data_IF_426612271066
#
_entry.id   IF_426612271066
#
_cell.length_a   1.000
_cell.length_b   1.000
_cell.length_c   1.000
_cell.angle_alpha   90.00
_cell.angle_beta   90.00
_cell.angle_gamma   90.00
#
_symmetry.space_group_name_H-M   'P 1'
#
loop_
_entity.id
_entity.type
_entity.pdbx_description
1 polymer ?
#
# COMPACT_ATOMS: atom_id res chain seq x y z
N UNK A 1 16.96 16.49 3.24
CA UNK A 1 16.61 16.85 4.65
C UNK A 1 17.35 16.06 5.90
N UNK A 2 17.26 14.61 5.41
CA UNK A 2 17.86 13.45 5.91
C UNK A 2 19.14 13.82 6.40
N UNK A 3 20.41 14.42 5.42
CA UNK A 3 21.47 14.65 6.28
C UNK A 3 22.47 13.72 5.10
N UNK A 4 21.80 12.51 4.33
CA UNK A 4 22.45 12.34 3.44
C UNK A 4 22.71 12.59 2.08
N UNK A 5 23.51 13.31 0.95
CA UNK A 5 23.36 13.51 -0.08
C UNK A 5 22.62 14.83 0.04
N UNK A 6 22.26 15.57 -1.58
CA UNK A 6 21.56 17.01 -1.87
C UNK A 6 21.08 17.20 -2.49
N UNK A 7 20.17 15.92 -3.02
CA UNK A 7 19.28 15.88 -4.25
C UNK A 7 17.74 16.26 -3.99
N UNK A 8 16.38 16.68 -4.30
CA UNK A 8 16.04 17.26 -3.93
C UNK A 8 15.06 15.68 -3.69
N UNK A 9 14.24 15.48 -2.26
CA UNK A 9 13.39 14.69 -2.58
C UNK A 9 11.78 14.55 -2.14
N UNK A 10 11.03 13.99 -2.66
CA UNK A 10 9.26 14.28 -2.05
C UNK A 10 9.02 14.82 -0.74
N UNK A 11 10.16 13.71 0.30
CA UNK A 11 10.31 14.50 1.72
C UNK A 11 10.33 15.98 1.99
N UNK A 12 11.50 16.23 1.36
CA UNK A 12 12.09 17.69 1.35
C UNK A 12 10.63 18.79 0.73
N UNK A 13 10.03 18.65 -0.23
CA UNK A 13 8.99 19.16 -0.74
C UNK A 13 7.84 19.06 0.33
N UNK A 14 7.48 18.36 1.05
CA UNK A 14 6.85 18.29 2.10
C UNK A 14 7.07 18.94 3.62
N UNK A 15 8.82 19.14 3.57
CA UNK A 15 9.21 19.61 4.63
C UNK A 15 8.69 21.02 4.46
N UNK A 16 9.28 21.77 3.34
CA UNK A 16 9.12 23.13 2.77
C UNK A 16 8.01 23.30 3.29
N UNK A 17 6.75 22.63 2.50
CA UNK A 17 5.32 23.41 2.98
C UNK A 17 4.79 23.09 4.32
N UNK A 18 6.03 22.71 4.96
CA UNK A 18 5.26 22.63 6.49
C UNK A 18 4.49 21.40 7.07
N UNK A 19 4.51 20.39 6.08
CA UNK A 19 3.25 19.33 5.91
C UNK A 19 3.84 18.08 7.08
N UNK A 20 5.37 18.03 7.39
CA UNK A 20 5.93 17.35 8.00
C UNK A 20 6.92 17.95 9.28
N UNK A 21 6.53 17.49 9.96
CA UNK A 21 7.99 17.69 11.87
C UNK A 21 9.12 17.31 11.92
N UNK A 22 10.17 18.66 11.96
CA UNK A 22 11.18 18.05 11.56
C UNK A 22 11.73 17.43 12.88
N UNK A 23 11.14 17.44 13.80
CA UNK A 23 11.56 16.97 15.21
C UNK A 23 10.81 15.70 15.82
N UNK A 24 9.65 15.62 14.89
CA UNK A 24 8.45 14.29 15.35
C UNK A 24 8.47 13.30 14.86
N UNK A 25 9.46 12.77 13.74
CA UNK A 25 9.42 11.95 13.09
C UNK A 25 10.14 10.66 13.78
N UNK A 26 9.35 9.91 13.49
CA UNK A 26 9.75 8.69 14.07
C UNK A 26 9.45 8.66 15.94
N UNK A 27 9.17 9.18 16.42
CA UNK A 27 8.90 9.99 18.17
C UNK A 27 9.97 10.67 18.34
N UNK A 28 10.56 11.18 17.65
CA UNK A 28 11.95 12.20 17.71
C UNK A 28 13.48 11.59 17.73
N UNK A 29 13.41 10.20 17.26
CA UNK A 29 14.50 9.58 16.86
C UNK A 29 15.18 9.75 15.68
N UNK A 30 14.67 10.75 14.52
CA UNK A 30 14.92 11.64 13.01
C UNK A 30 14.64 12.55 13.17
N UNK A 31 15.64 13.81 13.50
CA UNK A 31 15.48 15.01 13.03
C UNK A 31 15.59 14.72 11.30
N UNK A 32 14.70 16.03 10.89
CA UNK A 32 14.88 16.50 9.43
C UNK A 32 15.65 17.78 9.63
N UNK A 33 16.67 17.73 8.43
CA UNK A 33 16.89 19.49 8.30
C UNK A 33 15.92 20.22 7.43
N UNK A 34 15.58 21.38 7.88
CA UNK A 34 14.38 22.03 7.46
C UNK A 34 15.42 23.27 6.23
N UNK A 35 17.00 23.35 6.76
CA UNK A 35 17.49 24.21 5.80
C UNK A 35 18.45 23.66 4.69
N UNK A 36 18.79 22.44 5.10
CA UNK A 36 18.90 21.26 3.78
C UNK A 36 17.76 20.91 2.81
N UNK A 37 16.59 20.99 3.48
CA UNK A 37 15.01 21.02 2.64
C UNK A 37 15.02 21.91 1.51
N UNK A 38 15.29 23.02 2.26
CA UNK A 38 15.05 24.64 1.41
C UNK A 38 16.52 24.75 0.34
N UNK A 39 17.64 24.08 0.68
CA UNK A 39 18.54 23.95 -0.24
C UNK A 39 18.68 23.28 -1.58
N UNK A 40 17.80 22.07 -1.09
CA UNK A 40 17.75 20.67 -2.69
C UNK A 40 16.28 21.26 -3.18
N UNK A 41 15.23 22.19 -2.82
CA UNK A 41 14.53 22.56 -3.65
C UNK A 41 14.94 23.84 -4.33
N UNK A 42 15.83 24.53 -3.91
CA UNK A 42 16.51 25.74 -4.58
C UNK A 42 17.02 25.23 -5.90
N UNK A 43 17.79 24.04 -6.13
CA UNK A 43 18.51 23.35 -7.20
C UNK A 43 16.80 23.28 -8.43
N UNK A 44 16.28 22.65 -7.83
CA UNK A 44 14.56 22.88 -8.73
C UNK A 44 14.31 24.29 -9.36
N UNK A 45 13.90 24.70 -8.11
CA UNK A 45 13.56 26.27 -8.09
C UNK A 45 13.34 27.39 -8.81
N UNK A 46 15.00 27.11 -9.30
CA UNK A 46 15.80 28.29 -9.45
C UNK A 46 16.09 28.24 -11.02
N UNK A 47 16.48 26.98 -11.65
CA UNK A 47 16.19 27.03 -12.80
C UNK A 47 15.13 27.25 -13.58
N UNK A 48 13.78 26.82 -12.95
CA UNK A 48 12.70 27.07 -13.25
C UNK A 48 12.09 28.28 -13.59
N UNK A 49 13.27 29.57 -12.56
CA UNK A 49 12.18 30.41 -12.35
C UNK A 49 10.91 30.51 -11.10
N UNK A 50 11.37 29.81 -10.52
CA UNK A 50 10.12 29.69 -9.51
C UNK A 50 10.27 30.05 -8.08
N UNK A 51 9.58 29.90 -7.30
CA UNK A 51 10.11 29.74 -5.61
C UNK A 51 9.67 28.72 -5.12
N UNK A 52 10.22 28.40 -4.17
CA UNK A 52 10.51 27.07 -3.45
C UNK A 52 9.01 26.25 -2.85
N UNK A 53 8.00 27.36 -2.80
CA UNK A 53 6.61 26.33 -2.73
C UNK A 53 6.02 26.13 -3.58
N UNK A 54 6.16 27.01 -4.91
CA UNK A 54 5.55 26.06 -6.09
C UNK A 54 6.59 25.05 -6.50
N UNK A 55 8.03 25.55 -6.66
CA UNK A 55 8.85 23.88 -6.66
C UNK A 55 8.41 22.87 -5.97
N UNK A 56 8.11 23.07 -4.70
CA UNK A 56 7.64 21.79 -3.78
C UNK A 56 6.10 21.08 -4.37
N UNK A 57 5.44 21.97 -4.53
CA UNK A 57 3.70 21.89 -5.21
C UNK A 57 4.15 20.83 -6.49
N UNK A 58 4.95 21.18 -7.43
CA UNK A 58 5.05 20.92 -9.11
C UNK A 58 5.47 19.44 -8.38
N UNK A 59 6.53 19.40 -7.47
CA UNK A 59 7.36 17.76 -7.32
C UNK A 59 6.27 16.95 -7.01
N UNK A 60 5.26 17.35 -5.81
CA UNK A 60 4.00 16.77 -5.26
C UNK A 60 2.99 16.39 -6.40
N UNK A 61 2.93 17.15 -7.34
CA UNK A 61 2.06 16.84 -8.09
C UNK A 61 2.36 16.01 -9.76
N UNK A 62 3.37 15.83 -9.52
CA UNK A 62 4.15 14.95 -10.08
C UNK A 62 4.32 13.61 -9.27
N UNK A 63 4.62 13.70 -8.64
CA UNK A 63 4.54 12.45 -7.69
C UNK A 63 3.02 11.53 -7.29
N UNK A 64 1.99 12.49 -6.97
CA UNK A 64 0.55 12.42 -7.23
C UNK A 64 0.32 11.61 -8.85
N UNK A 65 0.58 12.40 -9.67
CA UNK A 65 0.25 11.48 -11.17
C UNK A 65 1.16 10.27 -11.45
N UNK A 66 2.47 9.99 -11.15
CA UNK A 66 2.93 9.11 -10.88
C UNK A 66 2.21 7.57 -9.98
N UNK A 67 1.73 7.75 -8.88
CA UNK A 67 1.13 7.01 -8.27
C UNK A 67 -0.75 7.03 -8.52
N UNK A 68 -0.79 8.03 -9.26
CA UNK A 68 -2.28 7.85 -9.67
C UNK A 68 -2.58 6.76 -10.92
N UNK A 69 -1.66 6.96 -11.61
CA UNK A 69 -0.68 6.03 -12.44
C UNK A 69 -0.72 4.53 -12.44
N UNK A 70 -0.03 4.35 -11.39
CA UNK A 70 0.19 2.79 -10.86
C UNK A 70 -1.01 2.78 -10.10
N UNK A 71 -2.15 3.25 -9.74
CA UNK A 71 -2.95 2.76 -8.89
C UNK A 71 -4.37 2.28 -9.84
N UNK A 72 -4.26 3.35 -11.59
CA UNK A 72 -4.94 2.71 -12.27
C UNK A 72 -5.12 1.41 -13.40
N UNK A 73 -3.42 1.01 -13.11
CA UNK A 73 -3.07 0.22 -13.98
C UNK A 73 -3.77 -1.08 -12.85
N UNK A 74 -3.17 -1.12 -11.90
CA UNK A 74 -3.94 -2.08 -10.91
C UNK A 74 -5.45 -2.60 -10.69
N UNK A 75 -6.11 -1.06 -11.17
CA UNK A 75 -7.78 -1.14 -11.19
C UNK A 75 -8.24 -1.04 -12.21
N UNK A 76 -8.53 0.18 -12.95
CA UNK A 76 -9.65 0.02 -14.27
C UNK A 76 -8.72 -0.47 -15.35
N UNK A 77 -7.67 -0.65 -15.77
CA UNK A 77 -7.08 -1.74 -16.53
C UNK A 77 -7.45 -3.08 -16.35
N UNK A 78 -7.56 -3.40 -15.31
CA UNK A 78 -7.98 -4.44 -14.58
C UNK A 78 -9.75 -4.60 -14.37
N UNK A 79 -10.84 -3.72 -15.15
CA UNK A 79 -11.57 -3.46 -15.18
C UNK A 79 -12.82 -3.04 -13.43
N UNK A 80 -12.18 -2.76 -12.82
CA UNK A 80 -12.42 -2.21 -11.71
C UNK A 80 -12.44 -0.40 -11.23
N UNK A 81 -13.71 -0.22 -11.25
CA UNK A 81 -14.03 1.30 -11.01
C UNK A 81 -13.40 1.59 -9.67
N UNK A 82 -12.53 2.67 -9.87
CA UNK A 82 -11.58 2.81 -8.42
C UNK A 82 -12.81 3.67 -7.16
N UNK A 83 -14.09 4.22 -8.18
CA UNK A 83 -15.33 5.04 -6.98
C UNK A 83 -15.95 3.81 -6.21
N UNK A 84 -15.61 2.65 -6.78
CA UNK A 84 -16.47 1.91 -5.62
C UNK A 84 -15.66 1.05 -4.22
N UNK A 85 -14.40 1.99 -4.25
CA UNK A 85 -13.63 1.15 -3.38
C UNK A 85 -13.04 2.30 -2.30
N UNK A 86 -12.24 2.15 -1.45
CA UNK A 86 -12.16 2.99 -0.20
C UNK A 86 -10.38 2.76 -0.56
N UNK A 87 -9.39 4.17 -0.52
CA UNK A 87 -8.06 4.23 -0.55
C UNK A 87 -6.97 3.75 0.58
N UNK A 88 -6.45 2.76 0.69
CA UNK A 88 -5.84 2.57 2.36
C UNK A 88 -4.81 3.25 1.95
N UNK A 89 -4.18 4.12 2.56
CA UNK A 89 -2.67 4.49 3.09
C UNK A 89 -2.08 4.49 4.10
N UNK A 90 -0.49 3.86 4.12
CA UNK A 90 0.09 3.57 4.95
C UNK A 90 1.61 3.72 4.09
N UNK A 91 2.63 3.71 5.35
CA UNK A 91 4.11 4.39 4.70
C UNK A 91 4.12 5.66 5.32
N UNK A 92 5.76 6.00 5.46
CA UNK A 92 5.85 7.20 6.36
C UNK A 92 5.25 8.26 5.94
N UNK A 93 4.68 8.90 4.41
CA UNK A 93 4.25 9.66 3.61
C UNK A 93 2.50 9.39 3.12
N UNK A 94 2.40 8.16 3.21
CA UNK A 94 1.30 7.32 2.31
C UNK A 94 0.35 8.34 2.40
N UNK A 95 -0.09 9.07 4.25
CA UNK A 95 -1.31 10.07 4.53
C UNK A 95 -1.15 11.00 4.19
N UNK A 96 0.28 11.62 3.85
CA UNK A 96 0.40 13.22 2.90
C UNK A 96 -0.53 13.58 1.87
N UNK A 97 -0.18 12.02 0.93
CA UNK A 97 -0.95 11.92 -0.45
C UNK A 97 -2.04 11.77 -0.78
N UNK A 98 -3.05 10.61 0.53
CA UNK A 98 -4.00 10.27 0.38
C UNK A 98 -5.52 10.85 -0.56
N UNK A 99 -5.34 11.94 0.52
CA UNK A 99 -6.54 12.28 0.09
C UNK A 99 -6.65 13.35 -1.41
N UNK A 100 -5.49 14.10 -1.82
CA UNK A 100 -5.52 14.29 -3.24
C UNK A 100 -5.16 13.38 -4.19
N UNK A 101 -4.90 12.12 -4.03
CA UNK A 101 -4.90 11.01 -5.13
C UNK A 101 -6.23 10.39 -4.75
N UNK A 102 -7.12 10.62 -3.33
CA UNK A 102 -8.67 10.13 -3.52
C UNK A 102 -9.47 11.14 -4.30
N UNK A 103 -9.27 12.42 -4.62
CA UNK A 103 -10.02 13.55 -5.23
C UNK A 103 -9.66 12.96 -6.25
N UNK A 104 -8.48 12.96 -7.15
CA UNK A 104 -8.06 12.66 -8.53
C UNK A 104 -8.73 11.18 -9.00
N UNK A 105 -8.90 10.45 -8.43
CA UNK A 105 -9.64 8.83 -8.87
C UNK A 105 -10.82 8.96 -8.51
N UNK A 106 -11.63 9.83 -8.11
CA UNK A 106 -12.57 10.35 -7.43
C UNK A 106 -13.49 9.24 -6.42
N UNK A 107 -12.61 8.68 -5.34
CA UNK A 107 -12.76 7.74 -4.33
C UNK A 107 -13.21 9.03 -2.97
N UNK A 108 -14.28 8.79 -2.13
CA UNK A 108 -14.97 9.27 -1.00
C UNK A 108 -14.45 9.07 0.03
N UNK A 109 -13.66 7.66 0.28
CA UNK A 109 -12.51 6.98 1.50
C UNK A 109 -12.08 6.89 1.58
N UNK A 110 -10.75 7.80 2.64
CA UNK A 110 -9.45 7.11 2.92
C UNK A 110 -9.50 6.52 4.20
N UNK A 111 -8.78 5.63 4.19
CA UNK A 111 -8.45 4.94 5.32
C UNK A 111 -6.79 5.29 5.76
N UNK A 112 -6.77 4.97 7.02
CA UNK A 112 -5.47 5.19 7.72
C UNK A 112 -4.92 4.13 9.12
N UNK A 113 -4.55 3.16 8.58
CA UNK A 113 -4.28 1.93 9.41
C UNK A 113 -3.54 2.78 10.84
N UNK A 114 -4.20 2.18 11.97
CA UNK A 114 -3.05 2.04 13.19
C UNK A 114 -1.39 1.77 12.20
N UNK A 115 -0.62 2.15 12.83
CA UNK A 115 0.83 1.90 12.39
C UNK A 115 0.88 1.88 11.55
N UNK A 116 0.74 2.79 10.52
CA UNK A 116 0.69 2.97 9.04
C UNK A 116 2.31 3.76 8.59
N UNK A 117 2.80 3.50 9.44
CA UNK A 117 4.79 4.09 9.21
C UNK A 117 4.93 2.85 9.27
N UNK A 118 4.91 1.71 9.60
CA UNK A 118 5.81 0.05 10.14
C UNK A 118 4.12 -1.03 9.48
N UNK A 119 3.35 -0.61 9.02
CA UNK A 119 2.58 -1.45 8.55
C UNK A 119 2.95 -2.78 8.14
N UNK A 120 4.03 -2.72 7.32
CA UNK A 120 4.57 -3.92 6.37
C UNK A 120 5.32 -4.49 7.52
N UNK A 121 6.14 -4.02 8.35
CA UNK A 121 6.87 -4.83 9.39
C UNK A 121 5.82 -5.70 9.91
N UNK A 122 4.13 -5.01 10.75
CA UNK A 122 3.42 -5.21 11.57
C UNK A 122 3.05 -6.77 10.75
N UNK A 123 2.45 -6.46 8.98
CA UNK A 123 2.22 -7.53 8.38
C UNK A 123 3.18 -8.83 8.36
N UNK A 124 4.47 -8.72 8.83
CA UNK A 124 5.39 -9.73 8.71
C UNK A 124 5.21 -10.77 10.00
N UNK A 125 4.78 -10.02 10.85
CA UNK A 125 4.28 -10.48 12.36
C UNK A 125 2.63 -11.62 12.54
N UNK A 126 2.00 -11.04 11.06
CA UNK A 126 0.96 -12.17 10.88
C UNK A 126 1.12 -12.90 9.81
N UNK A 127 2.32 -13.20 9.10
CA UNK A 127 1.94 -13.84 7.88
C UNK A 127 2.63 -15.51 8.36
N UNK A 128 1.97 -15.95 7.92
CA UNK A 128 2.17 -17.38 7.78
C UNK A 128 3.93 -17.64 7.30
N UNK A 129 4.53 -18.96 8.01
CA UNK A 129 5.48 -19.47 7.20
C UNK A 129 5.20 -19.99 5.95
N UNK A 130 5.18 -19.63 4.53
CA UNK A 130 5.32 -20.17 3.51
C UNK A 130 6.40 -20.60 2.75
N UNK A 131 6.51 -21.51 2.30
CA UNK A 131 8.15 -22.48 1.07
C UNK A 131 6.81 -23.16 0.13
N UNK A 132 8.00 -22.22 -0.75
CA UNK A 132 7.28 -23.21 -2.04
C UNK A 132 8.55 -24.00 -2.66
N UNK A 133 8.16 -25.54 -2.77
CA UNK A 133 9.23 -26.49 -4.17
C UNK A 133 8.76 -26.32 -5.27
N UNK A 134 9.54 -26.76 -5.78
CA UNK A 134 9.26 -27.13 -7.39
C UNK A 134 10.00 -28.02 -7.87
N UNK A 135 9.48 -28.32 -9.21
CA UNK A 135 10.51 -29.70 -9.85
C UNK A 135 10.15 -29.61 -11.42
N UNK A 136 10.79 -29.27 -12.29
CA UNK A 136 10.22 -29.60 -13.69
C UNK A 136 9.93 -30.82 -14.08
N UNK A 137 8.71 -31.15 -14.99
CA UNK A 137 8.03 -32.15 -15.12
C UNK A 137 7.68 -32.87 -16.80
N UNK A 138 8.49 -31.58 -17.41
CA UNK A 138 8.12 -31.80 -18.96
C UNK A 138 8.74 -33.44 -19.71
N UNK A 139 9.51 -34.08 -19.06
CA UNK A 139 10.16 -35.42 -19.36
C UNK A 139 9.96 -36.89 -18.55
N UNK A 140 9.06 -36.42 -17.74
CA UNK A 140 8.27 -37.35 -16.36
C UNK A 140 6.45 -38.00 -17.04
N UNK A 141 6.39 -39.09 -17.06
CA UNK A 141 4.96 -39.81 -17.70
C UNK A 141 3.93 -39.80 -16.16
N UNK A 142 4.99 -40.12 -15.24
CA UNK A 142 4.35 -39.87 -13.69
C UNK A 142 4.59 -38.62 -12.88
N UNK A 143 3.62 -38.01 -12.17
CA UNK A 143 3.75 -36.92 -11.46
C UNK A 143 3.80 -37.16 -10.18
N UNK A 144 2.86 -38.36 -9.58
CA UNK A 144 2.94 -38.23 -8.23
C UNK A 144 4.11 -38.86 -7.68
N UNK A 145 5.19 -39.64 -8.08
CA UNK A 145 6.63 -39.09 -7.49
C UNK A 145 7.28 -37.82 -7.40
N UNK A 146 7.45 -37.28 -8.37
CA UNK A 146 7.35 -35.73 -7.88
C UNK A 146 7.27 -35.03 -7.03
N UNK A 147 5.92 -35.06 -6.84
CA UNK A 147 5.19 -34.76 -5.86
C UNK A 147 5.45 -35.33 -4.66
N UNK A 148 5.66 -36.69 -4.25
CA UNK A 148 5.53 -36.74 -3.02
C UNK A 148 7.33 -36.81 -2.57
N UNK A 149 8.54 -36.53 -3.39
CA UNK A 149 9.55 -36.12 -3.36
C UNK A 149 9.77 -34.92 -2.86
N UNK A 150 9.24 -33.36 -3.20
CA UNK A 150 8.48 -32.39 -3.03
C UNK A 150 8.43 -32.26 -1.67
N UNK A 151 6.84 -32.81 -1.02
CA UNK A 151 6.06 -33.61 -0.04
C UNK A 151 7.52 -33.82 0.68
N UNK A 152 8.32 -34.86 1.31
CA UNK A 152 8.87 -35.59 1.69
C UNK A 152 10.43 -34.27 2.49
N UNK A 153 10.73 -33.33 1.00
CA UNK A 153 11.20 -32.25 1.50
C UNK A 153 10.98 -30.95 2.07
N UNK A 154 9.35 -30.79 1.76
CA UNK A 154 8.98 -29.80 2.47
C UNK A 154 8.59 -29.86 4.14
N UNK A 155 7.83 -31.46 4.48
CA UNK A 155 7.45 -31.89 5.62
C UNK A 155 9.31 -31.63 6.03
N UNK A 156 10.05 -31.75 5.61
CA UNK A 156 11.71 -31.63 6.44
C UNK A 156 12.25 -30.49 6.90
N UNK A 157 11.82 -29.57 5.93
CA UNK A 157 12.29 -28.16 6.00
C UNK A 157 11.09 -27.35 7.03
N UNK A 158 9.82 -27.73 6.72
CA UNK A 158 8.92 -27.14 7.28
C UNK A 158 7.93 -28.04 7.95
N UNK A 159 8.56 -28.46 9.15
CA UNK A 159 7.92 -29.70 10.31
C UNK A 159 6.46 -28.98 10.47
N UNK A 160 5.07 -29.81 10.62
CA UNK A 160 4.00 -29.40 10.45
C UNK A 160 3.17 -28.63 9.52
N UNK A 161 3.44 -28.14 8.27
CA UNK A 161 3.27 -27.59 7.92
C UNK A 161 1.82 -28.02 6.92
N UNK A 162 0.79 -27.42 6.41
CA UNK A 162 -0.03 -28.18 5.20
C UNK A 162 0.59 -27.94 4.02
N UNK A 163 0.38 -28.58 3.33
CA UNK A 163 0.74 -28.82 1.78
C UNK A 163 -0.18 -28.93 1.02
N UNK A 164 0.50 -27.55 -0.15
CA UNK A 164 -0.94 -27.53 -1.52
C UNK A 164 -0.38 -28.12 -2.50
N UNK A 165 -0.61 -28.74 -3.15
CA UNK A 165 -0.25 -29.52 -4.72
C UNK A 165 -0.85 -28.27 -5.93
N UNK A 166 0.22 -27.83 -6.94
CA UNK A 166 -0.10 -27.32 -8.06
C UNK A 166 0.78 -28.07 -8.94
N UNK A 167 0.29 -27.71 -10.51
CA UNK A 167 1.37 -27.76 -11.68
C UNK A 167 1.04 -26.31 -12.31
N UNK A 168 2.06 -26.52 -12.62
CA UNK A 168 1.71 -25.21 -14.31
C UNK A 168 2.48 -25.87 -15.73
N UNK A 169 0.84 -25.68 -16.16
CA UNK A 169 0.14 -26.39 -17.13
C UNK A 169 0.51 -25.20 -18.66
N UNK A 170 0.47 -25.81 -19.88
CA UNK A 170 0.09 -25.02 -21.07
C UNK A 170 -0.42 -26.13 -22.35
N UNK A 171 -1.41 -25.41 -23.08
CA UNK A 171 -1.28 -26.41 -24.35
C UNK A 171 0.32 -26.44 -24.98
N UNK A 172 0.44 -27.36 -25.83
CA UNK A 172 1.63 -27.88 -26.45
C UNK A 172 1.80 -26.49 -27.47
N UNK A 173 2.86 -26.21 -27.28
CA UNK A 173 3.06 -24.77 -28.44
C UNK A 173 2.97 -23.57 -27.88
N UNK A 174 2.37 -23.33 -26.47
CA UNK A 174 2.28 -22.13 -26.00
C UNK A 174 3.68 -21.92 -25.30
N UNK A 175 3.61 -20.54 -25.13
CA UNK A 175 5.06 -19.56 -24.21
C UNK A 175 4.43 -19.79 -22.53
N UNK A 176 3.28 -19.31 -22.48
CA UNK A 176 2.89 -18.87 -21.24
C UNK A 176 1.97 -20.32 -20.55
N UNK A 177 2.40 -20.29 -19.18
CA UNK A 177 2.01 -21.40 -18.17
C UNK A 177 0.42 -21.17 -17.51
N UNK A 178 -0.28 -21.44 -17.23
CA UNK A 178 -0.91 -21.55 -16.09
C UNK A 178 -1.11 -22.55 -15.03
N UNK A 179 -0.57 -21.93 -13.12
CA UNK A 179 -0.69 -22.43 -12.34
C UNK A 179 -2.22 -22.71 -11.81
N UNK A 180 -2.45 -24.23 -11.78
CA UNK A 180 -3.68 -24.64 -11.79
C UNK A 180 -3.57 -25.17 -9.92
N UNK A 181 -4.26 -25.69 -9.07
CA UNK A 181 -4.28 -26.91 -8.58
C UNK A 181 -4.45 -27.96 -8.65
N UNK A 182 -3.66 -29.11 -8.03
CA UNK A 182 -3.46 -30.01 -8.25
C UNK A 182 -4.16 -31.32 -7.37
N UNK A 183 -5.54 -31.72 -7.97
CA UNK A 183 -6.53 -32.56 -7.39
C UNK A 183 -6.91 -33.36 -7.72
N UNK A 184 -5.73 -34.02 -8.37
CA UNK A 184 -6.20 -35.61 -9.31
C UNK A 184 -6.52 -35.27 -10.98
N UNK A 185 -7.33 -34.29 -11.18
CA UNK A 185 -7.50 -33.99 -12.41
C UNK A 185 -7.02 -32.79 -12.91
N UNK A 186 -5.86 -32.32 -13.14
CA UNK A 186 -5.49 -31.10 -13.53
C UNK A 186 -5.57 -30.47 -15.15
N UNK A 187 -6.26 -31.55 -16.01
CA UNK A 187 -6.40 -31.01 -17.57
C UNK A 187 -7.84 -29.94 -17.25
N UNK A 188 -8.87 -30.72 -16.76
CA UNK A 188 -9.96 -29.69 -16.19
C UNK A 188 -9.99 -28.69 -15.76
N UNK A 189 -8.96 -28.56 -14.38
CA UNK A 189 -8.71 -27.25 -13.61
C UNK A 189 -8.07 -26.49 -14.65
N UNK A 190 -7.32 -26.87 -15.79
CA UNK A 190 -6.68 -26.06 -16.86
C UNK A 190 -7.59 -25.26 -17.48
N UNK A 191 -8.17 -26.21 -18.29
CA UNK A 191 -9.23 -25.43 -19.32
C UNK A 191 -10.13 -24.21 -18.32
N UNK A 192 -10.77 -24.75 -17.25
CA UNK A 192 -11.68 -23.41 -16.44
C UNK A 192 -10.40 -22.64 -16.33
N UNK A 193 -9.09 -22.54 -15.77
CA UNK A 193 -8.42 -21.28 -15.77
C UNK A 193 -8.06 -20.64 -16.79
N UNK A 194 -8.08 -21.56 -17.92
CA UNK A 194 -8.03 -20.92 -19.36
C UNK A 194 -8.91 -19.72 -19.91
N UNK A 195 -9.78 -20.41 -20.04
CA UNK A 195 -11.31 -20.04 -19.94
C UNK A 195 -10.76 -18.51 -19.23
N UNK A 196 -11.03 -18.89 -17.74
CA UNK A 196 -11.04 -17.68 -17.03
C UNK A 196 -10.18 -16.52 -17.33
N UNK A 197 -9.19 -16.71 -17.79
CA UNK A 197 -8.00 -15.89 -17.89
C UNK A 197 -7.91 -15.39 -19.54
N UNK A 198 -7.84 -16.08 -21.03
CA UNK A 198 -7.61 -15.73 -22.02
C UNK A 198 -9.38 -15.74 -22.56
N UNK A 199 -10.38 -16.12 -22.02
CA UNK A 199 -12.04 -16.27 -22.37
C UNK A 199 -11.87 -17.00 -23.63
N UNK A 200 -11.27 -18.14 -23.78
CA UNK A 200 -11.26 -19.49 -24.32
C UNK A 200 -10.55 -20.82 -23.77
N UNK A 201 -10.88 -22.09 -24.22
CA UNK A 201 -10.60 -23.32 -23.88
C UNK A 201 -10.84 -24.19 -25.06
N UNK A 202 -9.87 -25.23 -25.45
CA UNK A 202 -9.76 -26.12 -26.21
C UNK A 202 -9.58 -27.44 -25.75
N UNK A 203 -10.35 -28.41 -25.62
CA UNK A 203 -10.01 -29.52 -24.51
C UNK A 203 -9.67 -30.62 -25.81
N UNK A 204 -9.36 -30.06 -27.00
CA UNK A 204 -8.87 -30.91 -28.18
C UNK A 204 -7.70 -30.90 -28.22
N UNK A 205 -6.99 -29.50 -27.70
CA UNK A 205 -5.78 -29.39 -27.79
C UNK A 205 -5.01 -30.56 -26.54
N UNK A 206 -4.00 -31.08 -26.70
CA UNK A 206 -2.81 -31.56 -25.93
C UNK A 206 -2.23 -30.56 -24.87
N UNK A 207 -2.03 -30.79 -23.76
CA UNK A 207 -1.52 -30.01 -22.50
C UNK A 207 -0.62 -30.56 -22.06
N UNK A 208 0.60 -30.07 -21.82
CA UNK A 208 1.84 -30.10 -21.45
C UNK A 208 1.87 -29.97 -20.07
N UNK A 209 2.53 -30.77 -19.02
CA UNK A 209 2.94 -30.29 -17.72
C UNK A 209 4.39 -29.58 -17.54
N UNK A 210 4.36 -28.29 -17.22
CA UNK A 210 6.22 -27.93 -17.28
C UNK A 210 6.49 -27.96 -16.14
N UNK A 211 5.80 -27.90 -14.90
CA UNK A 211 6.50 -27.53 -13.22
C UNK A 211 5.22 -28.90 -12.29
N UNK A 212 5.76 -28.83 -11.73
CA UNK A 212 4.89 -29.44 -10.10
C UNK A 212 5.14 -28.58 -9.13
N UNK A 213 4.09 -28.41 -8.29
CA UNK A 213 4.68 -27.11 -7.22
C UNK A 213 4.03 -27.96 -5.87
N UNK A 214 4.61 -27.58 -5.03
CA UNK A 214 4.05 -27.83 -3.01
C UNK A 214 4.20 -26.62 -2.57
N UNK A 215 2.99 -26.33 -2.22
CA UNK A 215 3.50 -25.33 -1.02
C UNK A 215 3.27 -25.67 -0.21
N UNK A 216 4.13 -25.34 0.96
CA UNK A 216 4.14 -26.01 2.71
C UNK A 216 3.94 -24.13 3.15
N UNK A 217 2.50 -24.58 3.97
CA UNK A 217 1.88 -23.55 4.86
C UNK A 217 2.36 -23.56 5.89
N UNK A 218 2.85 -22.81 7.69
CA UNK A 218 2.48 -23.79 8.58
C UNK A 218 2.01 -21.42 9.21
N UNK A 219 1.09 -22.14 9.64
CA UNK A 219 0.46 -21.06 10.34
C UNK A 219 1.13 -20.57 11.76
N UNK A 220 1.46 -19.38 11.65
CA UNK A 220 2.15 -18.38 12.79
C UNK A 220 1.17 -17.70 13.60
N UNK A 221 1.52 -17.99 14.88
CA UNK A 221 0.33 -17.48 15.99
C UNK A 221 0.14 -15.93 15.86
N UNK A 222 -0.58 -15.29 15.93
CA UNK A 222 -1.12 -13.92 15.76
C UNK A 222 -1.16 -13.53 16.50
N UNK A 223 -0.32 -12.27 16.83
CA UNK A 223 0.01 -11.20 18.33
C UNK A 223 -1.64 -10.74 18.22
N UNK A 224 -1.94 -10.46 19.57
CA UNK A 224 -3.28 -9.55 19.44
C UNK A 224 -2.51 -8.10 19.57
N UNK A 225 -3.68 -6.99 19.10
CA UNK A 225 -3.01 -5.77 18.73
C UNK A 225 -3.36 -5.30 20.23
N UNK A 226 -2.71 -4.55 20.89
CA UNK A 226 -2.91 -4.35 21.98
C UNK A 226 -3.51 -2.34 21.57
N UNK A 227 -5.06 -2.50 22.03
CA UNK A 227 -5.98 -1.09 21.72
C UNK A 227 -4.73 0.16 22.93
N UNK A 228 -4.88 1.47 21.66
CA UNK A 228 -4.65 2.34 22.70
C UNK A 228 -5.94 2.82 23.20
N UNK A 229 -6.21 3.43 24.01
CA UNK A 229 -7.74 4.05 24.61
C UNK A 229 -7.23 5.59 24.39
N UNK A 230 -8.23 5.65 23.46
CA UNK A 230 -8.25 7.31 23.19
C UNK A 230 -9.20 8.15 23.80
N UNK A 231 -8.41 8.96 24.31
CA UNK A 231 -8.88 9.98 25.39
C UNK A 231 -9.45 10.93 24.67
N UNK A 232 -9.51 10.93 23.88
CA UNK A 232 -10.20 12.38 22.75
C UNK A 232 -9.60 13.51 23.28
N UNK A 233 -8.39 13.96 23.58
CA UNK A 233 -7.91 15.26 24.16
C UNK A 233 -8.00 16.25 23.09
N UNK A 234 -7.92 17.42 23.26
CA UNK A 234 -7.68 18.76 22.11
C UNK A 234 -6.36 18.54 21.31
N UNK A 235 -5.95 18.80 20.56
CA UNK A 235 -5.45 19.15 19.20
C UNK A 235 -3.72 19.62 20.61
N UNK A 236 -2.68 19.05 20.06
CA UNK A 236 -1.37 19.38 20.89
C UNK A 236 -1.08 20.84 20.75
N UNK A 237 -0.87 21.41 19.04
CA UNK A 237 -0.52 22.27 18.54
C UNK A 237 -1.38 22.68 17.61
N UNK A 238 -1.00 23.64 17.10
CA UNK A 238 -1.24 24.29 15.12
C UNK A 238 0.21 25.00 14.73
N UNK A 239 0.05 24.35 13.47
CA UNK A 239 1.50 24.50 12.71
C UNK A 239 0.65 25.39 11.21
N UNK A 240 1.89 25.96 10.89
CA UNK A 240 1.35 26.31 9.62
C UNK A 240 1.83 25.67 8.38
N UNK A 241 1.06 25.48 7.56
CA UNK A 241 0.80 24.46 6.57
C UNK A 241 0.39 24.63 5.05
N UNK A 242 1.32 25.23 4.06
CA UNK A 242 0.87 25.35 2.92
C UNK A 242 -0.33 23.77 2.27
N UNK A 243 -1.19 24.50 2.23
CA UNK A 243 -2.26 23.23 1.84
C UNK A 243 -3.79 24.14 0.89
N UNK A 244 -3.92 23.46 -0.26
CA UNK A 244 -5.29 24.31 -1.05
C UNK A 244 -4.45 25.73 -1.61
N UNK A 245 -3.22 25.79 -1.86
CA UNK A 245 -2.72 26.64 -2.84
C UNK A 245 -2.13 28.16 -1.71
N UNK A 246 -2.93 27.63 -0.28
CA UNK A 246 -2.21 28.83 0.56
C UNK A 246 -1.75 28.28 1.92
N UNK A 247 -1.15 29.12 2.72
CA UNK A 247 -0.49 29.19 4.00
C UNK A 247 -1.67 29.08 4.89
N UNK A 248 -1.98 28.12 5.70
CA UNK A 248 -3.18 28.16 6.89
C UNK A 248 -2.80 27.70 8.15
N UNK A 249 -2.83 27.81 9.31
CA UNK A 249 -2.87 27.45 10.49
C UNK A 249 -3.88 26.26 10.56
N UNK A 250 -2.84 24.76 10.77
CA UNK A 250 -3.88 23.96 11.04
C UNK A 250 -3.25 22.82 12.19
N UNK A 251 -4.60 22.73 13.04
CA UNK A 251 -4.34 21.89 14.00
C UNK A 251 -3.29 20.32 13.46
N UNK A 252 -2.60 20.63 14.61
CA UNK A 252 -1.86 19.21 14.47
C UNK A 252 -2.11 17.82 15.67
N UNK A 253 -2.84 17.17 15.17
CA UNK A 253 -2.97 16.12 16.60
C UNK A 253 -2.29 14.76 16.87
N UNK A 254 -2.18 14.38 17.61
CA UNK A 254 -1.64 13.13 18.00
C UNK A 254 -2.44 11.64 17.66
N UNK A 255 -1.83 10.48 16.93
CA UNK A 255 -2.66 9.63 16.92
C UNK A 255 -4.05 9.18 17.70
N UNK A 256 -3.27 9.35 18.65
CA UNK A 256 -4.11 9.13 20.37
C UNK A 256 -5.19 10.18 21.02
N UNK A 257 -4.83 11.52 19.94
CA UNK A 257 -5.47 12.14 20.26
C UNK A 257 -7.62 12.61 19.19
N UNK A 258 -7.22 11.60 18.16
CA UNK A 258 -7.91 11.59 17.28
C UNK A 258 -9.19 10.83 18.12
N UNK A 259 -10.60 11.27 18.41
CA UNK A 259 -11.15 10.71 18.68
C UNK A 259 -13.04 10.43 17.57
N UNK A 260 -13.60 9.73 18.47
CA UNK A 260 -14.50 8.95 17.26
C UNK A 260 -15.74 10.01 17.19
N UNK A 261 -15.45 11.24 17.57
CA UNK A 261 -16.31 12.49 16.82
C UNK A 261 -15.82 12.78 15.67
N UNK A 262 -16.58 13.22 14.58
CA UNK A 262 -15.94 13.55 13.48
C UNK A 262 -15.54 15.18 13.71
N UNK A 263 -14.40 15.24 12.93
CA UNK A 263 -13.88 16.67 13.20
C UNK A 263 -13.83 17.27 11.32
N UNK A 264 -13.54 18.28 11.39
CA UNK A 264 -13.27 18.91 9.76
C UNK A 264 -11.18 19.00 10.02
N UNK A 265 -11.12 18.87 8.45
CA UNK A 265 -10.13 19.65 7.70
C UNK A 265 -9.82 21.15 7.26
N UNK A 266 -8.84 21.45 8.10
CA UNK A 266 -7.50 21.16 7.39
C UNK A 266 -7.10 20.50 9.52
N UNK A 267 -6.74 19.31 8.55
CA UNK A 267 -5.83 19.00 10.37
C UNK A 267 -4.69 18.10 9.42
N UNK A 268 -3.59 17.97 10.31
CA UNK A 268 -2.15 16.90 10.63
C UNK A 268 -3.23 15.66 11.48
N UNK A 269 -2.32 14.36 11.07
CA UNK A 269 -2.17 13.86 12.36
C UNK A 269 -1.19 12.84 12.29
N UNK A 270 -0.14 13.12 13.30
CA UNK A 270 0.83 12.42 13.89
C UNK A 270 0.87 11.26 14.21
N UNK A 271 1.67 10.49 13.47
CA UNK A 271 1.55 9.30 14.01
C UNK A 271 3.09 8.12 14.24
N UNK A 272 3.46 7.26 14.61
CA UNK A 272 4.95 7.06 15.02
C UNK A 272 5.07 6.17 13.36
N UNK A 273 6.20 7.44 13.02
CA UNK A 273 6.91 7.18 11.76
C UNK A 273 5.65 7.34 10.83
N UNK A 274 4.96 8.35 10.96
CA UNK A 274 3.65 8.44 9.73
C UNK A 274 3.23 9.74 10.57
N UNK A 275 3.05 10.38 8.39
CA UNK A 275 2.36 11.50 9.03
C UNK A 275 0.89 11.43 7.75
N UNK A 276 -0.29 11.93 8.27
CA UNK A 276 -1.55 11.88 7.60
C UNK A 276 -1.84 13.71 7.35
N UNK A 277 -2.30 14.09 6.12
CA UNK A 277 -3.12 16.09 6.34
C UNK A 277 -4.11 15.70 5.69
N UNK A 278 -5.48 16.01 6.45
CA UNK A 278 -6.70 16.11 6.13
C UNK A 278 -6.51 17.54 5.71
N UNK A 279 -6.92 17.77 3.94
CA UNK A 279 -7.42 18.95 3.64
C UNK A 279 -8.79 19.72 4.20
N UNK A 280 -8.73 20.87 3.63
CA UNK A 280 -10.19 21.38 3.56
C UNK A 280 -11.45 20.79 2.84
N UNK A 281 -12.49 20.66 2.92
CA UNK A 281 -13.50 19.80 2.01
C UNK A 281 -13.47 18.23 2.92
N UNK A 282 -12.48 17.75 3.87
CA UNK A 282 -12.37 16.09 4.37
C UNK A 282 -12.86 16.65 5.40
N UNK A 283 -13.15 15.06 6.42
CA UNK A 283 -13.95 14.77 7.43
C UNK A 283 -13.09 14.01 8.08
N UNK A 284 -12.94 13.74 9.39
CA UNK A 284 -12.33 12.36 9.56
C UNK A 284 -12.51 12.03 11.36
N UNK A 285 -12.04 11.11 11.35
CA UNK A 285 -12.75 10.42 12.93
C UNK A 285 -11.62 9.08 13.48
N UNK A 286 -11.67 8.61 14.68
CA UNK A 286 -10.91 7.17 14.40
C UNK A 286 -11.98 6.23 15.16
N UNK A 287 -11.93 5.00 14.52
CA UNK A 287 -12.85 3.96 14.44
C UNK A 287 -12.31 3.15 16.09
N UNK A 288 -13.20 1.72 16.30
CA UNK A 288 -12.91 0.87 17.77
C UNK A 288 -11.25 0.28 17.39
N UNK A 289 -11.48 0.41 15.97
CA UNK A 289 -10.07 -0.51 15.60
C UNK A 289 -8.39 0.43 15.45
N UNK A 290 -8.44 1.91 15.82
CA UNK A 290 -7.43 2.42 15.45
C UNK A 290 -7.54 2.82 14.09
N UNK A 291 -8.47 2.61 13.32
CA UNK A 291 -8.30 3.15 12.24
C UNK A 291 -8.88 4.50 11.72
N UNK A 292 -7.98 5.44 11.50
CA UNK A 292 -8.55 6.76 10.52
C UNK A 292 -9.30 6.92 9.35
N UNK A 293 -10.76 6.83 9.60
CA UNK A 293 -11.36 7.25 8.77
C UNK A 293 -11.57 8.43 8.05
N UNK A 294 -11.13 9.07 6.99
CA UNK A 294 -11.40 9.89 6.08
C UNK A 294 -12.17 10.38 5.37
N UNK A 295 -13.05 11.16 5.05
CA UNK A 295 -14.15 11.19 4.41
C UNK A 295 -14.55 12.76 3.38
N UNK A 296 -14.37 12.48 2.34
CA UNK A 296 -14.76 13.94 1.67
C UNK A 296 -16.24 14.14 2.24
N UNK A 297 -16.30 15.73 2.27
CA UNK A 297 -17.53 15.98 2.44
C UNK A 297 -18.63 16.34 1.17
N UNK A 298 -19.52 15.83 1.04
CA UNK A 298 -20.61 16.12 0.00
C UNK A 298 -20.65 17.81 -0.33
N UNK A 299 -20.17 18.88 -1.30
CA UNK A 299 -20.66 19.69 -1.48
C UNK A 299 -22.08 19.74 -1.39
N UNK A 300 -22.47 20.55 -0.62
CA UNK A 300 -23.65 21.15 -0.44
C UNK A 300 -23.88 22.75 -1.74
N UNK A 301 -24.44 21.69 -2.85
CA UNK A 301 -24.71 23.41 -3.39
C UNK A 301 -25.52 23.97 -2.91
N UNK A 302 -24.93 25.36 -2.18
CA UNK A 302 -25.80 26.15 -1.93
C UNK A 302 -26.98 26.60 -3.08
N UNK A 303 -28.11 26.17 -3.28
CA UNK A 303 -29.30 26.78 -4.06
C UNK A 303 -29.61 28.00 -3.56
#
# INVERSE_FOLDING_TARGET
CYGAGDEPTVTDAHVVLGRIAVDQLAAGALRLDAGRAALALDRVAKPLGMDRVRAAEGILRVANANMERAIRVVSVERGHDPRDFALVAFGGCGGLHACELAAQLGLRTVLVPAFAGVLSALGLLWADTVRDFAIGALSHETLDPLFRSLERRARRELPGASLERSADLRYVGQSYELNVPWRGDGASAFHREHQRVYGYSDEKRPIEIVTVRVRARRTTPKPALVRESNAGQAPAMERRVFVDGRWRRVRVYARSQVSRAIADGPALVADYGATTLIPPGWQFHQDDHGMLIIRRTSFRRKS
#
